data_IF_236165040274
#
_entry.id   IF_236165040274
#
_cell.length_a   1.000
_cell.length_b   1.000
_cell.length_c   1.000
_cell.angle_alpha   90.00
_cell.angle_beta   90.00
_cell.angle_gamma   90.00
#
_symmetry.space_group_name_H-M   'P 1'
#
loop_
_entity.id
_entity.type
_entity.pdbx_description
1 polymer ?
#
# COMPACT_ATOMS: atom_id res chain seq x y z
N UNK A 1 -14.10 -33.06 18.15
CA UNK A 1 -13.64 -31.94 19.03
C UNK A 1 -14.16 -30.48 18.64
N UNK A 2 -15.55 -30.08 18.90
CA UNK A 2 -16.35 -29.06 17.97
C UNK A 2 -15.60 -27.47 18.49
N UNK A 3 -15.09 -26.88 17.46
CA UNK A 3 -14.45 -25.28 17.69
C UNK A 3 -15.41 -24.51 18.77
N UNK A 4 -14.61 -23.90 19.87
CA UNK A 4 -15.61 -22.99 20.73
C UNK A 4 -15.81 -22.28 19.44
N UNK A 5 -17.63 -21.34 19.43
CA UNK A 5 -18.04 -20.83 18.72
C UNK A 5 -17.07 -19.40 18.41
N UNK A 6 -16.32 -18.60 17.45
CA UNK A 6 -15.53 -17.51 17.83
C UNK A 6 -14.20 -17.14 17.40
N UNK A 7 -13.71 -18.79 17.34
CA UNK A 7 -12.30 -19.12 16.71
C UNK A 7 -12.50 -19.19 15.43
N UNK A 8 -11.93 -18.09 15.12
CA UNK A 8 -11.61 -18.03 13.42
C UNK A 8 -10.63 -19.09 13.01
N UNK A 9 -10.82 -20.15 12.09
CA UNK A 9 -9.93 -20.98 11.96
C UNK A 9 -8.61 -21.07 11.53
N UNK A 10 -8.01 -19.72 11.21
CA UNK A 10 -7.03 -19.55 10.77
C UNK A 10 -6.32 -19.31 11.84
N UNK A 11 -6.57 -18.37 13.00
CA UNK A 11 -5.80 -17.98 14.12
C UNK A 11 -5.47 -19.27 15.04
N UNK A 12 -6.22 -20.80 14.44
CA UNK A 12 -5.66 -21.91 15.72
C UNK A 12 -4.04 -22.08 15.06
N UNK A 13 -3.67 -22.30 16.57
CA UNK A 13 -1.91 -22.57 16.08
C UNK A 13 -1.23 -23.79 15.42
N UNK A 14 -2.26 -24.49 15.07
CA UNK A 14 -2.31 -25.93 14.28
C UNK A 14 -2.09 -25.66 12.64
N UNK A 15 -3.34 -24.87 12.37
CA UNK A 15 -3.40 -24.22 11.18
C UNK A 15 -2.46 -23.80 10.68
N UNK A 16 -1.86 -22.72 11.48
CA UNK A 16 -0.62 -21.74 10.84
C UNK A 16 0.29 -22.45 10.84
N UNK A 17 0.96 -23.64 11.99
CA UNK A 17 1.79 -24.08 11.82
C UNK A 17 2.19 -25.29 10.61
N UNK A 18 0.35 -26.07 10.21
CA UNK A 18 0.93 -26.21 8.82
C UNK A 18 1.04 -25.79 7.48
N UNK A 19 0.53 -24.43 7.45
CA UNK A 19 0.74 -23.73 6.46
C UNK A 19 2.28 -22.87 6.24
N UNK A 20 2.66 -22.62 7.51
CA UNK A 20 4.37 -22.58 7.67
C UNK A 20 5.13 -23.44 6.97
N UNK A 21 4.36 -25.14 7.31
CA UNK A 21 5.50 -26.23 7.23
C UNK A 21 5.47 -25.64 5.88
N UNK A 22 4.26 -26.14 5.15
CA UNK A 22 3.95 -26.10 3.35
C UNK A 22 4.89 -25.15 2.68
N UNK A 23 4.81 -23.62 2.83
CA UNK A 23 5.66 -23.03 3.18
C UNK A 23 6.77 -23.14 2.79
N UNK A 24 7.17 -23.64 4.08
CA UNK A 24 8.94 -23.55 3.96
C UNK A 24 9.31 -25.41 3.26
N UNK A 25 8.73 -25.95 2.98
CA UNK A 25 9.11 -27.23 2.26
C UNK A 25 8.62 -27.08 0.61
N UNK A 26 7.96 -26.26 0.11
CA UNK A 26 7.64 -25.53 -1.00
C UNK A 26 8.96 -24.82 -1.42
N UNK A 27 9.80 -24.12 -1.10
CA UNK A 27 10.81 -22.65 -0.81
C UNK A 27 12.11 -23.81 -0.69
N UNK A 28 12.44 -24.83 0.10
CA UNK A 28 13.30 -26.18 -0.33
C UNK A 28 13.35 -26.69 -1.50
N UNK A 29 12.57 -27.12 -1.95
CA UNK A 29 12.13 -27.87 -2.76
C UNK A 29 12.86 -26.67 -4.39
N UNK A 30 11.93 -25.86 -4.29
CA UNK A 30 12.73 -24.84 -4.86
C UNK A 30 13.99 -24.60 -5.12
N UNK A 31 14.68 -24.55 -4.25
CA UNK A 31 15.81 -24.66 -4.53
C UNK A 31 16.86 -25.08 -4.49
N UNK A 32 16.23 -26.67 -4.54
CA UNK A 32 17.01 -27.71 -5.53
C UNK A 32 16.64 -28.30 -6.87
N UNK A 33 16.31 -27.10 -7.40
CA UNK A 33 16.28 -26.94 -8.99
C UNK A 33 17.31 -26.60 -9.79
N UNK A 34 17.82 -27.31 -10.71
CA UNK A 34 18.60 -26.96 -11.60
C UNK A 34 19.31 -25.97 -12.12
N UNK A 35 18.49 -25.15 -12.54
CA UNK A 35 18.30 -24.04 -12.71
C UNK A 35 17.80 -22.84 -11.98
N UNK A 36 18.54 -21.37 -11.78
CA UNK A 36 18.64 -20.30 -11.23
C UNK A 36 17.26 -19.22 -11.83
N UNK A 37 16.32 -19.68 -13.27
CA UNK A 37 15.06 -19.22 -13.65
C UNK A 37 14.57 -19.31 -12.86
N UNK A 38 13.91 -21.02 -12.82
CA UNK A 38 13.65 -21.87 -12.43
C UNK A 38 13.14 -21.88 -11.14
N UNK A 39 14.40 -21.83 -10.06
CA UNK A 39 14.44 -21.69 -8.61
C UNK A 39 13.85 -20.20 -8.16
N UNK A 40 14.50 -18.86 -9.55
CA UNK A 40 13.70 -17.82 -8.90
C UNK A 40 12.21 -17.15 -9.18
N UNK A 41 11.90 -18.01 -10.13
CA UNK A 41 10.10 -17.85 -10.52
C UNK A 41 9.34 -18.71 -9.89
N UNK A 42 9.79 -20.06 -8.92
CA UNK A 42 8.74 -21.00 -8.28
C UNK A 42 9.41 -20.28 -6.88
N UNK A 43 10.11 -19.63 -5.99
CA UNK A 43 10.03 -18.68 -4.93
C UNK A 43 9.78 -17.81 -5.03
N UNK A 44 9.21 -16.94 -5.90
CA UNK A 44 8.69 -15.65 -6.05
C UNK A 44 7.12 -16.04 -6.18
N UNK A 45 6.35 -17.03 -6.90
CA UNK A 45 5.41 -17.43 -7.32
C UNK A 45 4.68 -18.31 -5.77
N UNK A 46 5.25 -19.22 -4.92
CA UNK A 46 4.92 -19.52 -3.83
C UNK A 46 5.06 -18.57 -2.86
N UNK A 47 5.74 -17.61 -2.94
CA UNK A 47 5.49 -16.05 -2.09
C UNK A 47 4.48 -15.34 -1.81
N UNK A 48 3.83 -15.63 -3.65
CA UNK A 48 3.20 -14.31 -4.15
C UNK A 48 1.60 -15.36 -3.32
N UNK A 49 1.65 -16.43 -4.01
CA UNK A 49 0.32 -17.62 -3.22
C UNK A 49 -0.01 -17.35 -1.98
N UNK A 50 1.18 -17.42 -1.70
CA UNK A 50 0.47 -17.74 -0.10
C UNK A 50 0.03 -15.90 0.40
N UNK A 51 1.28 -15.27 0.09
CA UNK A 51 0.89 -13.87 0.62
C UNK A 51 -0.70 -13.36 0.13
N UNK A 52 -1.27 -13.58 -1.63
CA UNK A 52 -2.50 -13.45 -2.09
C UNK A 52 -3.42 -13.69 -0.87
N UNK A 53 -2.98 -15.27 -0.34
CA UNK A 53 -4.27 -15.96 0.43
C UNK A 53 -4.36 -15.20 1.47
N UNK A 54 -3.24 -14.30 1.74
CA UNK A 54 -3.32 -14.60 3.96
C UNK A 54 -4.13 -13.64 4.41
N UNK A 55 -5.53 -13.13 3.53
CA UNK A 55 -6.84 -12.75 4.47
C UNK A 55 -7.88 -13.20 4.02
N UNK A 56 -7.40 -14.87 3.67
CA UNK A 56 -8.46 -15.50 3.55
C UNK A 56 -9.31 -16.42 4.14
N UNK A 57 -10.61 -15.99 4.74
CA UNK A 57 -11.28 -16.73 6.15
C UNK A 57 -12.19 -17.74 5.92
N UNK A 58 -12.93 -18.06 4.49
CA UNK A 58 -13.54 -18.97 4.26
C UNK A 58 -12.71 -20.67 4.59
N UNK A 59 -13.36 -21.55 5.60
CA UNK A 59 -13.38 -22.69 5.48
C UNK A 59 -12.92 -23.44 4.29
N UNK A 60 -13.75 -23.69 3.51
CA UNK A 60 -13.72 -24.11 2.11
C UNK A 60 -12.40 -23.67 1.06
N UNK A 61 -12.46 -22.66 1.38
CA UNK A 61 -11.74 -21.82 0.64
C UNK A 61 -10.04 -22.07 0.74
N UNK A 62 -9.63 -22.00 2.58
CA UNK A 62 -8.47 -22.56 2.79
C UNK A 62 -8.35 -23.74 2.61
N UNK A 63 -9.11 -24.68 2.69
CA UNK A 63 -8.64 -26.53 2.73
C UNK A 63 -8.55 -26.14 0.98
N UNK A 64 -9.21 -25.55 0.35
CA UNK A 64 -8.48 -25.71 -1.49
C UNK A 64 -7.65 -24.92 -1.68
N UNK A 65 -6.86 -24.22 -0.90
CA UNK A 65 -5.74 -23.49 -0.78
C UNK A 65 -4.68 -24.77 -0.49
N UNK A 66 -4.57 -25.08 0.20
CA UNK A 66 -4.38 -26.43 1.02
C UNK A 66 -3.91 -27.40 -0.19
N UNK A 67 -5.12 -27.87 -0.38
CA UNK A 67 -4.72 -29.13 -1.30
C UNK A 67 -4.12 -28.59 -2.90
N UNK A 68 -4.57 -27.15 -3.50
CA UNK A 68 -3.60 -26.93 -4.06
C UNK A 68 -1.71 -26.80 -4.17
N UNK A 69 -1.85 -26.47 -3.26
CA UNK A 69 -0.10 -26.18 -2.49
C UNK A 69 0.25 -27.43 -2.17
N UNK A 70 -0.27 -28.51 -1.73
CA UNK A 70 -0.17 -29.96 -1.49
C UNK A 70 0.12 -30.62 -2.63
N UNK A 71 -0.60 -30.23 -3.81
CA UNK A 71 -0.37 -31.16 -5.08
C UNK A 71 0.78 -30.17 -5.84
N UNK A 72 1.05 -28.84 -5.64
CA UNK A 72 2.00 -28.09 -5.96
C UNK A 72 3.49 -28.48 -5.48
N UNK A 73 3.77 -29.29 -4.04
CA UNK A 73 4.55 -29.86 -3.41
C UNK A 73 4.78 -31.06 -4.33
N UNK A 74 3.71 -31.82 -4.60
CA UNK A 74 4.09 -33.05 -4.84
C UNK A 74 4.91 -32.93 -6.55
N UNK A 75 4.13 -32.47 -7.23
CA UNK A 75 4.49 -32.01 -8.45
C UNK A 75 6.38 -31.23 -8.71
N UNK A 76 6.69 -30.18 -7.95
CA UNK A 76 8.05 -29.78 -7.50
C UNK A 76 9.05 -31.40 -7.05
N UNK A 77 8.46 -31.88 -5.47
CA UNK A 77 8.97 -32.94 -5.35
C UNK A 77 9.83 -34.16 -6.77
N UNK A 78 8.34 -34.31 -7.68
CA UNK A 78 8.70 -34.80 -8.42
C UNK A 78 9.66 -34.04 -9.27
N UNK A 79 9.42 -33.44 -9.90
CA UNK A 79 10.49 -32.48 -11.03
C UNK A 79 11.83 -32.33 -10.31
N UNK A 80 11.86 -32.17 -8.80
CA UNK A 80 13.58 -32.56 -7.93
C UNK A 80 14.06 -34.16 -8.50
N UNK A 81 13.14 -34.73 -8.11
CA UNK A 81 13.64 -36.27 -8.06
C UNK A 81 14.08 -36.91 -9.90
N UNK A 82 13.67 -35.77 -10.58
CA UNK A 82 14.29 -36.36 -12.26
C UNK A 82 12.82 -36.48 -13.27
N UNK A 83 11.68 -36.14 -12.39
CA UNK A 83 10.77 -36.49 -13.40
C UNK A 83 10.96 -35.10 -14.68
N UNK A 84 10.70 -35.55 -16.17
CA UNK A 84 11.51 -35.00 -17.23
C UNK A 84 9.82 -33.95 -17.82
N UNK A 85 8.74 -34.67 -17.19
CA UNK A 85 7.48 -33.96 -17.85
C UNK A 85 7.52 -32.88 -16.81
N UNK A 86 7.38 -32.74 -15.56
CA UNK A 86 7.19 -31.49 -14.67
C UNK A 86 8.55 -30.51 -14.79
N UNK A 87 9.92 -31.26 -14.84
CA UNK A 87 10.87 -30.46 -14.73
C UNK A 87 10.86 -29.52 -16.11
N UNK A 88 10.40 -29.86 -17.32
CA UNK A 88 9.86 -29.13 -18.42
C UNK A 88 8.50 -28.06 -18.25
N UNK A 89 8.00 -28.47 -17.67
CA UNK A 89 6.75 -27.63 -17.57
C UNK A 89 6.70 -26.71 -16.69
N UNK A 90 7.90 -26.78 -15.50
CA UNK A 90 8.31 -25.84 -14.79
C UNK A 90 9.12 -24.79 -15.82
N UNK A 91 10.09 -24.98 -16.55
CA UNK A 91 10.95 -24.49 -17.22
C UNK A 91 10.01 -23.67 -18.16
N UNK A 92 9.25 -24.42 -18.83
CA UNK A 92 8.08 -23.54 -20.05
C UNK A 92 7.67 -22.57 -19.17
N UNK A 93 7.14 -22.55 -18.35
CA UNK A 93 6.19 -21.67 -16.93
C UNK A 93 7.75 -20.43 -16.81
N UNK A 94 8.78 -20.88 -16.38
CA UNK A 94 9.84 -20.02 -15.76
C UNK A 94 10.06 -18.80 -17.35
N UNK A 95 10.27 -19.54 -18.18
CA UNK A 95 10.96 -19.06 -19.22
C UNK A 95 10.03 -18.37 -20.42
N UNK A 96 8.80 -18.51 -19.53
CA UNK A 96 7.56 -17.61 -20.31
C UNK A 96 7.08 -17.93 -21.54
N UNK A 97 7.25 -19.78 -21.72
CA UNK A 97 6.28 -20.50 -23.11
C UNK A 97 5.16 -20.15 -23.15
N UNK A 98 4.65 -20.15 -22.17
CA UNK A 98 3.34 -19.92 -21.90
C UNK A 98 2.81 -19.25 -20.64
N UNK A 99 1.79 -19.02 -19.93
CA UNK A 99 1.55 -18.94 -18.61
C UNK A 99 1.46 -17.10 -18.26
N UNK A 100 1.50 -16.63 -16.90
CA UNK A 100 1.94 -15.58 -16.42
C UNK A 100 2.96 -14.45 -17.14
N UNK A 101 4.27 -15.25 -16.96
CA UNK A 101 5.27 -14.87 -17.80
C UNK A 101 5.23 -14.22 -19.37
N UNK A 102 4.77 -15.44 -20.34
CA UNK A 102 4.47 -14.91 -21.76
C UNK A 102 3.44 -13.64 -21.65
N UNK A 103 2.20 -14.15 -20.98
CA UNK A 103 1.33 -12.95 -21.27
C UNK A 103 1.67 -11.72 -21.00
N UNK A 104 2.34 -11.24 -19.78
CA UNK A 104 3.34 -10.44 -19.74
C UNK A 104 4.52 -9.94 -20.48
N UNK A 105 5.20 -10.35 -21.00
CA UNK A 105 6.10 -10.14 -22.58
C UNK A 105 5.08 -9.61 -23.85
N UNK A 106 4.23 -10.45 -23.60
CA UNK A 106 2.78 -10.22 -25.12
C UNK A 106 2.89 -8.73 -24.80
N UNK A 107 2.40 -8.53 -23.43
CA UNK A 107 1.43 -7.06 -23.18
C UNK A 107 2.66 -5.95 -23.13
N UNK A 108 3.60 -6.27 -22.91
CA UNK A 108 5.11 -5.28 -23.15
C UNK A 108 4.96 -5.49 -24.43
N UNK A 109 5.18 -6.26 -24.84
CA UNK A 109 5.59 -6.12 -26.61
C UNK A 109 4.68 -5.26 -27.31
N UNK A 110 3.17 -5.72 -26.88
CA UNK A 110 2.18 -5.16 -27.39
C UNK A 110 1.68 -3.31 -27.44
N UNK A 111 2.62 -2.73 -26.09
CA UNK A 111 2.38 -1.62 -25.69
C UNK A 111 3.72 -0.94 -26.07
N UNK A 112 3.98 -0.11 -26.35
CA UNK A 112 5.27 0.76 -26.75
C UNK A 112 5.33 2.10 -26.04
N UNK A 113 4.94 2.03 -25.11
CA UNK A 113 4.85 3.46 -24.10
C UNK A 113 5.54 2.35 -22.86
N UNK A 114 6.85 3.57 -22.38
CA UNK A 114 7.45 3.10 -21.13
C UNK A 114 6.57 3.46 -20.07
N UNK A 115 5.73 4.29 -19.96
CA UNK A 115 4.88 4.27 -18.72
C UNK A 115 4.12 3.40 -18.03
N UNK A 116 3.87 2.20 -19.35
CA UNK A 116 2.97 0.96 -19.53
C UNK A 116 3.92 -0.30 -18.85
N UNK A 117 5.43 -0.12 -19.47
CA UNK A 117 6.18 -0.71 -19.14
C UNK A 117 6.53 -1.58 -18.11
N UNK A 118 7.00 0.35 -17.14
CA UNK A 118 7.34 -0.40 -15.91
C UNK A 118 6.13 -0.93 -14.92
N UNK A 119 4.83 -0.53 -15.79
CA UNK A 119 3.68 -1.42 -14.40
C UNK A 119 3.59 -3.06 -14.52
N UNK A 120 3.86 -2.95 -15.90
CA UNK A 120 3.81 -4.46 -16.85
C UNK A 120 5.13 -5.37 -16.30
N UNK A 121 6.18 -4.80 -15.91
CA UNK A 121 7.61 -5.61 -15.61
C UNK A 121 7.15 -6.32 -13.81
N UNK A 122 5.96 -5.82 -13.51
CA UNK A 122 5.55 -6.66 -12.22
C UNK A 122 4.58 -7.64 -12.67
N UNK A 123 5.36 -9.30 -12.52
CA UNK A 123 4.67 -10.54 -12.75
C UNK A 123 3.33 -10.65 -12.20
N UNK A 124 2.63 -10.19 -11.13
CA UNK A 124 1.66 -9.94 -10.05
C UNK A 124 0.57 -9.86 -10.77
N UNK A 125 -0.58 -10.98 -10.26
CA UNK A 125 -1.71 -10.72 -10.92
C UNK A 125 -2.02 -8.93 -10.72
N UNK A 126 -2.93 -8.44 -11.34
CA UNK A 126 -3.96 -7.21 -11.11
C UNK A 126 -4.50 -6.53 -9.70
N UNK A 127 -5.00 -8.25 -9.96
CA UNK A 127 -5.71 -8.22 -7.78
C UNK A 127 -4.88 -8.44 -7.17
N UNK A 128 -3.71 -8.96 -7.07
CA UNK A 128 -2.50 -8.81 -6.16
C UNK A 128 -1.50 -7.72 -6.21
N UNK A 129 -1.47 -6.80 -7.07
CA UNK A 129 -1.20 -5.69 -7.02
C UNK A 129 -2.18 -4.56 -6.37
N UNK A 130 -3.80 -4.54 -6.84
CA UNK A 130 -4.38 -3.89 -6.11
C UNK A 130 -4.49 -4.38 -4.38
N UNK A 131 -4.21 -5.58 -3.95
CA UNK A 131 -4.25 -5.57 -2.70
C UNK A 131 -3.16 -5.47 -1.96
N UNK A 132 -1.76 -5.83 -2.57
CA UNK A 132 -0.82 -5.56 -1.78
C UNK A 132 0.19 -4.57 -3.16
N UNK A 133 -0.31 -3.09 -2.91
CA UNK A 133 0.45 -1.85 -3.78
C UNK A 133 2.21 -1.85 -3.17
N UNK A 134 2.65 -2.35 -2.27
CA UNK A 134 4.06 -2.25 -1.88
C UNK A 134 4.88 -2.59 -2.73
N UNK A 135 5.90 -1.53 -3.53
CA UNK A 135 7.08 -2.16 -4.33
C UNK A 135 8.22 -3.00 -3.88
N UNK A 136 8.02 -3.81 -2.64
CA UNK A 136 8.61 -4.45 -2.05
C UNK A 136 8.13 -5.80 -2.06
N UNK A 137 6.97 -6.22 -2.49
CA UNK A 137 6.46 -7.01 -3.10
C UNK A 137 6.23 -7.84 -4.26
N UNK A 138 6.82 -6.56 -5.15
CA UNK A 138 6.84 -7.18 -6.94
C UNK A 138 7.71 -8.30 -7.08
N UNK A 139 7.04 -8.63 -8.14
CA UNK A 139 8.23 -10.03 -8.72
C UNK A 139 8.53 -9.56 -10.13
N UNK A 140 9.99 -9.46 -9.70
CA UNK A 140 10.86 -8.75 -11.28
C UNK A 140 10.93 -10.34 -12.02
N UNK A 141 11.00 -9.86 -13.05
CA UNK A 141 11.05 -10.93 -14.05
C UNK A 141 12.63 -11.38 -14.32
N UNK A 142 12.59 -12.21 -14.86
CA UNK A 142 14.96 -12.86 -14.13
C UNK A 142 14.96 -12.18 -15.99
N UNK A 143 16.23 -11.12 -15.90
CA UNK A 143 16.90 -10.51 -16.98
C UNK A 143 17.02 -11.57 -18.14
N UNK A 144 17.41 -12.95 -17.72
CA UNK A 144 17.76 -13.94 -19.31
C UNK A 144 16.03 -14.00 -19.90
N UNK A 145 15.28 -14.34 -19.31
CA UNK A 145 13.62 -14.21 -19.87
C UNK A 145 13.20 -13.16 -20.63
N UNK A 146 13.73 -12.11 -20.11
CA UNK A 146 13.46 -10.83 -20.83
C UNK A 146 14.07 -9.46 -20.59
N UNK A 147 15.10 -8.81 -21.18
CA UNK A 147 15.38 -7.63 -21.09
C UNK A 147 14.78 -6.63 -21.37
N UNK A 148 14.23 -5.94 -20.68
CA UNK A 148 13.21 -4.56 -20.90
C UNK A 148 14.31 -3.12 -21.30
N UNK A 149 13.94 -2.82 -22.67
CA UNK A 149 14.77 -2.00 -23.16
C UNK A 149 15.37 -0.91 -22.12
N UNK A 150 16.37 -0.05 -22.42
CA UNK A 150 16.66 0.77 -21.18
C UNK A 150 16.07 2.07 -21.03
N UNK A 151 15.22 2.48 -21.77
CA UNK A 151 14.20 3.71 -21.65
C UNK A 151 13.21 3.30 -20.30
N UNK A 152 13.02 2.06 -20.38
CA UNK A 152 12.53 1.45 -18.84
C UNK A 152 12.67 0.81 -17.61
N UNK A 153 14.00 1.08 -17.90
CA UNK A 153 15.04 0.93 -16.49
C UNK A 153 15.38 2.31 -16.17
N UNK A 154 15.31 3.50 -16.82
CA UNK A 154 16.00 4.37 -16.36
C UNK A 154 15.03 6.04 -15.98
N UNK A 155 13.60 5.14 -16.54
CA UNK A 155 12.77 6.17 -15.87
C UNK A 155 12.26 6.25 -14.39
N UNK A 156 12.96 7.07 -13.33
CA UNK A 156 12.21 7.04 -12.16
C UNK A 156 10.82 7.29 -12.13
N UNK A 157 10.04 6.92 -11.89
CA UNK A 157 8.77 6.31 -11.61
C UNK A 157 8.16 7.59 -11.10
N UNK A 158 9.04 8.62 -10.71
CA UNK A 158 8.81 9.85 -10.18
C UNK A 158 9.00 10.89 -10.93
N UNK A 159 9.82 10.81 -11.64
CA UNK A 159 10.49 11.38 -13.38
C UNK A 159 9.22 11.38 -14.26
N UNK A 160 7.63 11.46 -14.16
CA UNK A 160 7.06 11.15 -14.92
C UNK A 160 6.67 12.73 -15.50
N UNK A 161 6.44 12.92 -16.76
CA UNK A 161 6.50 14.09 -17.73
C UNK A 161 6.06 15.32 -17.10
N UNK A 162 7.15 16.39 -16.74
CA UNK A 162 7.25 17.32 -16.14
C UNK A 162 5.56 17.94 -17.11
N UNK A 163 4.93 18.31 -16.22
CA UNK A 163 3.06 18.36 -16.53
C UNK A 163 3.27 19.87 -17.75
N UNK A 164 3.27 19.54 -18.61
CA UNK A 164 3.51 20.83 -19.95
C UNK A 164 2.75 21.75 -18.95
N UNK A 165 4.20 22.79 -18.54
CA UNK A 165 3.70 24.01 -17.88
C UNK A 165 3.70 25.31 -19.32
N UNK A 166 2.50 26.05 -19.16
CA UNK A 166 2.40 27.02 -20.15
C UNK A 166 4.05 27.60 -20.15
N UNK A 167 4.30 27.95 -21.59
CA UNK A 167 5.49 28.96 -21.09
C UNK A 167 5.49 30.16 -20.21
N UNK A 168 4.16 31.10 -20.09
CA UNK A 168 3.99 31.90 -19.46
C UNK A 168 2.82 31.37 -18.73
N UNK A 169 2.86 30.70 -17.27
CA UNK A 169 2.11 30.01 -16.44
C UNK A 169 1.08 31.50 -15.59
N UNK A 170 -0.09 31.22 -15.21
CA UNK A 170 -0.95 32.41 -14.91
C UNK A 170 -1.00 31.73 -13.29
N UNK A 171 -0.61 32.22 -12.38
CA UNK A 171 -0.47 31.42 -10.80
C UNK A 171 -1.57 32.17 -10.38
N UNK A 172 -2.23 31.52 -9.45
CA UNK A 172 -3.03 31.72 -8.29
C UNK A 172 -3.02 31.56 -7.23
N UNK A 173 -3.09 32.17 -6.20
CA UNK A 173 -3.15 31.78 -4.80
C UNK A 173 -4.63 31.31 -4.09
N UNK A 174 -4.70 29.57 -3.62
CA UNK A 174 -6.18 29.12 -3.52
C UNK A 174 -6.13 28.64 -1.90
N UNK A 175 -6.90 29.29 -1.51
CA UNK A 175 -6.75 28.83 0.10
C UNK A 175 -8.49 27.95 -0.37
N UNK A 176 -8.14 26.87 0.45
CA UNK A 176 -9.47 25.71 0.64
C UNK A 176 -10.46 26.01 2.07
N UNK A 177 -11.61 26.22 1.77
CA UNK A 177 -12.65 25.80 2.80
C UNK A 177 -11.70 25.34 4.54
N UNK A 178 -11.24 25.07 4.43
CA UNK A 178 -10.15 24.54 5.49
C UNK A 178 -9.00 25.45 5.93
N UNK A 179 -8.50 26.45 5.39
CA UNK A 179 -7.09 27.11 5.69
C UNK A 179 -6.21 26.72 5.10
N UNK A 180 -6.12 26.02 4.42
CA UNK A 180 -4.90 25.44 3.68
C UNK A 180 -4.64 26.24 2.17
N UNK A 181 -3.42 26.83 2.28
CA UNK A 181 -3.14 27.60 1.25
C UNK A 181 -1.91 26.98 0.17
N UNK A 182 -2.57 27.13 -1.15
CA UNK A 182 -1.53 26.19 -2.08
C UNK A 182 -1.33 27.48 -3.22
N UNK A 183 -0.76 27.71 -4.65
CA UNK A 183 -0.35 28.15 -5.14
C UNK A 183 -1.14 26.59 -6.41
N UNK A 184 -1.54 27.47 -7.37
CA UNK A 184 -2.15 26.46 -8.45
C UNK A 184 -2.05 27.53 -9.72
N UNK A 185 -1.64 26.53 -11.00
CA UNK A 185 -1.23 26.47 -12.40
C UNK A 185 -2.31 27.19 -13.04
N UNK A 186 -3.53 28.12 -13.73
CA UNK A 186 -4.31 28.25 -14.52
C UNK A 186 -4.14 27.00 -15.68
N UNK A 187 -4.89 26.05 -16.27
CA UNK A 187 -5.20 25.24 -17.19
C UNK A 187 -4.39 24.06 -16.52
N UNK A 188 -3.55 23.95 -15.94
CA UNK A 188 -3.01 22.64 -15.36
C UNK A 188 -4.02 21.76 -14.08
N UNK A 189 -3.90 20.53 -14.49
CA UNK A 189 -4.58 19.18 -13.41
C UNK A 189 -3.61 19.29 -12.48
N UNK A 190 -5.08 19.87 -11.20
CA UNK A 190 -3.97 19.60 -10.08
C UNK A 190 -2.97 17.98 -9.72
N UNK A 191 -1.69 18.07 -9.39
CA UNK A 191 -1.44 17.29 -8.88
C UNK A 191 -1.61 16.44 -7.87
N UNK A 192 -1.55 14.82 -7.87
CA UNK A 192 -2.27 13.82 -6.85
C UNK A 192 -1.78 14.02 -6.15
N UNK A 193 -0.15 14.58 -6.09
CA UNK A 193 0.43 14.31 -4.54
C UNK A 193 -0.21 15.30 -3.55
N UNK A 194 -0.72 16.87 -4.45
CA UNK A 194 -0.94 17.84 -3.69
C UNK A 194 -2.46 17.58 -2.94
N UNK A 195 -3.24 16.69 -4.00
CA UNK A 195 -4.77 16.33 -3.80
C UNK A 195 -4.76 15.72 -2.35
N UNK A 196 -3.14 14.61 -2.45
CA UNK A 196 -3.63 13.83 -1.23
C UNK A 196 -3.03 14.29 0.13
N UNK A 197 -2.33 15.69 0.01
CA UNK A 197 -1.53 16.37 1.25
C UNK A 197 -2.87 17.45 1.43
N UNK A 198 -3.87 17.57 0.65
CA UNK A 198 -4.65 18.76 1.39
C UNK A 198 -5.65 17.75 2.09
N UNK A 199 -5.48 16.63 1.65
CA UNK A 199 -6.89 15.71 2.14
C UNK A 199 -6.57 15.07 3.24
N UNK A 200 -5.31 15.04 3.20
CA UNK A 200 -4.48 14.53 4.86
C UNK A 200 -4.36 15.73 6.09
N UNK A 201 -4.42 16.79 5.23
CA UNK A 201 -4.85 17.85 6.34
C UNK A 201 -6.33 18.29 6.57
N UNK A 202 -6.95 18.16 5.65
CA UNK A 202 -8.43 18.27 6.17
C UNK A 202 -9.08 16.87 7.31
N UNK A 203 -8.28 15.71 6.77
CA UNK A 203 -8.09 15.01 7.82
C UNK A 203 -7.94 15.00 9.09
N UNK A 204 -6.70 15.40 9.44
CA UNK A 204 -6.19 15.76 10.76
C UNK A 204 -7.17 16.71 11.57
N UNK A 205 -7.69 17.92 10.92
CA UNK A 205 -8.16 18.79 11.05
C UNK A 205 -9.99 18.61 11.54
N UNK A 206 -10.07 17.63 11.12
CA UNK A 206 -11.64 16.84 11.22
C UNK A 206 -11.51 15.92 12.82
N UNK A 207 -10.59 15.24 12.73
CA UNK A 207 -10.02 14.40 13.87
C UNK A 207 -9.79 15.40 14.97
N UNK A 208 -9.34 16.24 15.20
CA UNK A 208 -9.40 17.60 16.28
C UNK A 208 -11.21 18.19 16.57
N UNK A 209 -11.40 18.66 15.52
CA UNK A 209 -12.89 19.42 15.48
C UNK A 209 -13.96 17.80 16.42
N UNK A 210 -13.48 16.81 15.89
CA UNK A 210 -14.15 15.57 16.45
C UNK A 210 -13.87 15.30 17.86
N UNK A 211 -12.43 15.36 18.45
CA UNK A 211 -11.82 15.09 19.57
C UNK A 211 -12.34 16.58 20.46
N UNK A 212 -12.22 18.11 19.63
CA UNK A 212 -12.72 19.03 20.57
C UNK A 212 -14.56 18.63 20.85
N UNK A 213 -15.33 18.53 20.29
CA UNK A 213 -16.89 18.33 20.46
C UNK A 213 -17.04 16.88 21.59
N UNK A 214 -16.43 15.90 21.26
CA UNK A 214 -16.34 15.09 22.46
C UNK A 214 -15.81 15.12 23.49
N UNK A 215 -14.66 16.43 24.13
CA UNK A 215 -14.65 16.93 24.69
C UNK A 215 -15.41 18.25 25.09
N UNK A 216 -16.31 19.19 24.82
CA UNK A 216 -17.04 19.72 25.09
C UNK A 216 -18.46 18.81 25.88
N UNK A 217 -18.54 17.83 24.76
CA UNK A 217 -19.91 17.11 25.47
C UNK A 217 -19.45 16.39 26.65
N UNK A 218 -18.29 15.76 27.05
CA UNK A 218 -17.78 15.15 28.24
C UNK A 218 -18.05 16.25 29.43
N UNK A 219 -17.59 17.89 29.30
CA UNK A 219 -17.42 18.94 29.79
C UNK A 219 -18.63 18.85 30.60
N UNK A 220 -19.92 19.33 29.50
CA UNK A 220 -21.50 19.42 29.51
C UNK A 220 -21.88 18.24 30.67
N UNK A 221 -21.40 17.11 30.54
CA UNK A 221 -21.93 16.27 31.35
C UNK A 221 -21.08 16.18 32.61
N UNK A 222 -19.91 16.31 33.08
CA UNK A 222 -19.54 16.46 34.45
C UNK A 222 -19.90 18.21 34.84
N UNK A 223 -20.21 18.86 34.38
CA UNK A 223 -20.90 20.28 35.30
C UNK A 223 -22.52 20.25 35.36
N UNK A 224 -23.11 18.93 34.20
CA UNK A 224 -24.57 18.11 34.94
C UNK A 224 -24.45 17.20 36.24
N UNK A 225 -23.29 16.74 36.18
CA UNK A 225 -23.15 15.93 37.18
C UNK A 225 -22.58 16.59 38.38
N UNK A 226 -22.25 17.39 38.61
CA UNK A 226 -21.53 18.40 39.58
C UNK A 226 -22.78 19.23 39.94
N UNK A 227 -23.74 19.79 39.18
CA UNK A 227 -25.02 20.38 39.52
C UNK A 227 -25.85 19.60 40.23
N UNK A 228 -25.98 17.99 40.07
CA UNK A 228 -26.59 17.69 40.59
C UNK A 228 -26.09 17.28 41.97
N UNK A 229 -24.73 16.70 41.89
CA UNK A 229 -24.00 16.49 43.70
C UNK A 229 -24.16 17.45 44.34
N UNK A 230 -24.20 18.42 44.10
CA UNK A 230 -24.54 19.96 45.02
C UNK A 230 -26.00 19.67 45.59
N UNK A 231 -26.23 19.76 44.54
CA UNK A 231 -28.63 19.09 44.98
C UNK A 231 -28.56 18.36 46.03
N UNK A 232 -27.97 17.37 46.22
CA UNK A 232 -27.77 16.26 47.55
C UNK A 232 -26.71 16.39 48.33
N UNK A 233 -26.08 17.84 48.05
CA UNK A 233 -25.20 18.47 49.15
C UNK A 233 -23.93 17.48 49.53
N UNK A 234 -23.14 16.79 48.43
CA UNK A 234 -22.04 16.75 47.88
C UNK A 234 -21.38 17.48 47.05
N UNK A 235 -19.99 17.20 47.38
CA UNK A 235 -18.65 18.17 46.81
C UNK A 235 -18.29 17.78 45.44
N UNK A 236 -18.78 18.40 44.62
CA UNK A 236 -17.71 18.19 43.05
C UNK A 236 -16.62 18.06 43.05
N UNK A 237 -15.65 17.70 41.71
CA UNK A 237 -14.64 16.95 41.50
C UNK A 237 -14.04 17.52 40.40
N UNK A 238 -14.72 18.25 39.38
CA UNK A 238 -13.78 18.17 38.02
C UNK A 238 -13.96 19.50 37.77
N UNK A 239 -13.58 20.42 38.06
CA UNK A 239 -13.20 21.92 37.55
C UNK A 239 -12.11 22.23 36.98
N UNK A 240 -10.78 21.73 37.99
CA UNK A 240 -9.30 21.77 37.84
C UNK A 240 -8.69 21.37 36.76
N UNK A 241 -9.17 20.25 36.50
CA UNK A 241 -8.63 18.97 35.23
C UNK A 241 -9.32 19.45 34.01
N UNK A 242 -10.26 20.21 33.80
CA UNK A 242 -11.06 20.32 32.64
C UNK A 242 -10.76 22.14 31.82
N UNK A 243 -10.30 22.50 32.80
CA UNK A 243 -9.67 23.99 31.74
C UNK A 243 -8.06 23.81 31.20
N UNK A 244 -7.47 22.84 32.11
CA UNK A 244 -6.12 22.74 31.38
C UNK A 244 -5.95 21.87 30.51
N UNK A 245 -7.13 20.82 29.70
CA UNK A 245 -7.30 20.06 28.50
C UNK A 245 -7.52 20.75 27.27
N UNK A 246 -8.84 21.74 27.65
CA UNK A 246 -9.38 22.58 26.71
C UNK A 246 -7.99 23.16 26.45
N UNK A 247 -7.49 24.12 27.07
CA UNK A 247 -6.39 24.70 26.61
C UNK A 247 -5.27 24.12 25.42
N UNK A 248 -5.00 22.81 26.04
CA UNK A 248 -4.02 21.73 25.16
C UNK A 248 -4.76 21.44 23.75
N UNK A 249 -6.19 21.27 23.73
CA UNK A 249 -7.01 21.01 22.81
C UNK A 249 -6.84 22.45 21.68
N UNK A 250 -7.56 23.26 22.44
CA UNK A 250 -7.45 24.73 21.70
C UNK A 250 -5.41 25.05 20.96
N UNK A 251 -4.70 25.02 21.63
CA UNK A 251 -2.97 25.11 21.52
C UNK A 251 -3.19 24.42 20.38
N UNK A 252 -2.81 23.05 20.33
CA UNK A 252 -3.39 21.88 19.18
C UNK A 252 -3.54 22.27 17.94
N UNK A 253 -5.39 22.88 17.85
CA UNK A 253 -5.66 23.53 16.45
C UNK A 253 -5.07 24.60 16.60
N UNK A 254 -4.80 25.49 17.36
CA UNK A 254 -3.83 26.84 16.52
C UNK A 254 -2.55 26.52 15.78
N UNK A 255 -1.95 25.75 16.55
CA UNK A 255 -0.58 25.30 15.90
C UNK A 255 -0.74 24.93 14.67
N UNK A 256 -1.93 23.77 14.31
CA UNK A 256 -2.19 23.06 12.62
C UNK A 256 -2.84 24.07 11.50
N UNK A 257 -3.58 25.48 12.51
CA UNK A 257 -3.77 26.23 11.38
C UNK A 257 -2.32 27.09 11.26
N UNK A 258 -1.85 27.52 11.77
CA UNK A 258 -0.20 28.21 11.73
C UNK A 258 0.71 27.61 10.69
N UNK A 259 0.69 26.40 11.16
CA UNK A 259 1.28 25.33 9.91
C UNK A 259 1.00 25.25 8.27
N UNK A 260 -0.37 25.36 8.83
CA UNK A 260 -0.62 25.77 7.11
C UNK A 260 -0.95 27.01 6.28
N UNK A 261 -0.41 27.89 7.52
CA UNK A 261 -0.05 29.25 6.62
C UNK A 261 1.91 28.94 6.45
N UNK A 262 2.93 28.75 7.43
CA UNK A 262 4.16 28.90 6.62
C UNK A 262 4.13 27.63 5.96
N UNK A 263 3.98 27.12 5.55
CA UNK A 263 4.00 25.68 4.25
C UNK A 263 3.74 26.33 2.98
N UNK A 264 3.12 27.67 3.06
CA UNK A 264 3.36 28.67 2.27
C UNK A 264 4.26 29.49 0.80
N UNK A 265 5.07 29.70 1.91
CA UNK A 265 6.10 30.29 1.09
C UNK A 265 7.26 29.18 0.68
N UNK A 266 6.77 27.76 0.85
CA UNK A 266 7.54 26.87 0.64
C UNK A 266 7.25 26.00 -0.78
N UNK A 267 6.39 26.81 -1.66
CA UNK A 267 5.25 25.78 -2.85
C UNK A 267 5.97 26.45 -4.12
N UNK A 268 6.79 26.83 -4.27
CA UNK A 268 7.73 26.81 -5.76
C UNK A 268 8.44 25.30 -5.62
N UNK A 269 8.05 24.32 -5.08
CA UNK A 269 8.44 22.64 -5.73
C UNK A 269 8.35 22.29 -7.52
N UNK A 270 7.96 23.53 -8.01
CA UNK A 270 8.35 23.38 -9.42
C UNK A 270 9.27 23.84 -10.15
N UNK A 271 9.99 25.10 -9.55
CA UNK A 271 10.98 25.32 -10.12
C UNK A 271 12.53 24.81 -9.58
N UNK A 272 12.72 24.12 -8.80
CA UNK A 272 14.16 23.86 -8.25
C UNK A 272 14.21 21.86 -8.17
N UNK A 273 12.95 21.69 -7.68
CA UNK A 273 12.91 19.98 -7.43
C UNK A 273 12.95 19.67 -9.13
N UNK A 274 12.33 20.28 -10.02
CA UNK A 274 11.62 19.69 -11.23
C UNK A 274 12.68 19.97 -12.66
N UNK A 275 13.07 20.87 -12.34
CA UNK A 275 13.80 21.81 -13.85
C UNK A 275 15.15 22.67 -13.12
N UNK A 276 16.45 21.95 -12.55
CA UNK A 276 17.26 22.35 -12.81
C UNK A 276 17.98 22.90 -12.99
N UNK A 277 18.08 24.61 -13.98
CA UNK A 277 19.03 24.96 -14.44
C UNK A 277 18.13 25.45 -16.23
N UNK A 278 17.16 25.11 -16.61
CA UNK A 278 16.31 25.50 -17.47
C UNK A 278 16.10 27.50 -17.83
N UNK A 279 16.37 28.41 -16.46
CA UNK A 279 16.09 29.77 -16.55
C UNK A 279 17.10 30.38 -15.84
N UNK A 280 18.11 30.61 -16.67
CA UNK A 280 18.87 31.47 -16.38
C UNK A 280 19.04 32.14 -18.08
#
# INVERSE_FOLDING_TARGET
MLSRPGEFFRHTAKHRLNVLGLYRSLLRLAYRLPDNVQVTYVRNWTRERFRFNRHTQGHRLLARCQAEADQARERLTRAVQGDPAERRLISDLAYGRFGRVFDTIQRIKAHHDPRKWCRNLDLRSGRSRKRDPHPAYRIPMDVRVFTPPACATGTDLLAFDPPRVPAHPVIYDCITNSGFTFKRIQGMRQPRRLSVRINRHNLRLQALVDARKTFTDLLDYAQDEDAWLASVGQAGGYETTNAELLALINESFNKLNTQSVATSSDYIIYRDQLYGGILD
#
